data_IF_372478439936
#
_entry.id   IF_372478439936
#
_cell.length_a   1.000
_cell.length_b   1.000
_cell.length_c   1.000
_cell.angle_alpha   90.00
_cell.angle_beta   90.00
_cell.angle_gamma   90.00
#
_symmetry.space_group_name_H-M   'P 1'
#
loop_
_entity.id
_entity.type
_entity.pdbx_description
1 polymer ?
#
# COMPACT_ATOMS: atom_id res chain seq x y z
N UNK A 1 9.80 -18.07 -12.30
CA UNK A 1 10.80 -19.10 -11.25
C UNK A 1 11.90 -17.87 -10.63
N UNK A 2 12.45 -16.97 -11.63
CA UNK A 2 13.50 -16.43 -11.60
C UNK A 2 12.67 -15.05 -10.88
N UNK A 3 11.80 -15.17 -11.11
CA UNK A 3 10.84 -13.34 -10.19
C UNK A 3 10.25 -13.86 -8.85
N UNK A 4 10.41 -14.74 -8.53
CA UNK A 4 10.26 -15.37 -7.18
C UNK A 4 11.76 -15.54 -6.40
N UNK A 5 12.55 -15.65 -6.95
CA UNK A 5 13.77 -15.94 -6.45
C UNK A 5 14.19 -14.78 -6.73
N UNK A 6 14.32 -13.88 -7.37
CA UNK A 6 14.90 -12.20 -7.29
C UNK A 6 14.26 -11.87 -5.66
N UNK A 7 13.04 -11.86 -5.85
CA UNK A 7 12.25 -11.37 -4.81
C UNK A 7 12.39 -11.93 -3.61
N UNK A 8 12.58 -13.01 -3.21
CA UNK A 8 13.28 -13.97 -1.92
C UNK A 8 14.60 -13.45 -1.71
N UNK A 9 15.07 -12.86 -2.90
CA UNK A 9 16.85 -12.59 -2.40
C UNK A 9 16.72 -11.42 -1.66
N UNK A 10 15.44 -10.39 -2.30
CA UNK A 10 15.33 -9.10 -1.29
C UNK A 10 14.96 -9.48 0.22
N UNK A 11 14.22 -10.14 0.27
CA UNK A 11 13.52 -10.36 1.70
C UNK A 11 14.47 -11.11 2.67
N UNK A 12 15.34 -12.03 1.83
CA UNK A 12 16.38 -12.86 3.01
C UNK A 12 17.32 -12.57 3.08
N UNK A 13 18.15 -11.50 2.37
CA UNK A 13 19.35 -10.30 1.95
C UNK A 13 20.21 -11.90 1.59
N UNK A 14 19.91 -13.04 1.28
CA UNK A 14 20.75 -13.96 0.84
C UNK A 14 21.37 -13.94 -1.24
N UNK A 15 22.09 -14.14 -0.99
CA UNK A 15 23.21 -13.93 -2.21
C UNK A 15 22.95 -15.24 -3.49
N UNK A 16 23.12 -16.16 -3.02
CA UNK A 16 22.25 -17.53 -3.41
C UNK A 16 21.56 -18.13 -3.54
N UNK A 17 20.58 -18.74 -4.30
CA UNK A 17 19.47 -19.70 -4.44
C UNK A 17 19.73 -20.41 -3.16
N UNK A 18 20.55 -21.28 -3.06
CA UNK A 18 21.11 -22.06 -2.14
C UNK A 18 21.12 -22.00 -0.77
N UNK A 19 21.22 -20.45 -0.69
CA UNK A 19 21.38 -19.66 0.72
C UNK A 19 19.86 -19.30 0.84
N UNK A 20 18.97 -19.00 0.02
CA UNK A 20 17.84 -18.49 0.18
C UNK A 20 16.85 -19.74 0.50
N UNK A 21 17.09 -21.17 -0.24
CA UNK A 21 16.40 -21.98 0.65
C UNK A 21 16.59 -22.57 1.57
N UNK A 22 18.16 -22.54 2.58
CA UNK A 22 18.27 -22.84 3.62
C UNK A 22 17.33 -21.86 4.44
N UNK A 23 17.38 -20.65 4.13
CA UNK A 23 16.71 -19.43 5.07
C UNK A 23 15.25 -19.70 5.41
N UNK A 24 14.54 -20.29 4.12
CA UNK A 24 13.00 -20.80 4.08
C UNK A 24 12.98 -22.23 4.90
N UNK A 25 14.30 -22.97 4.92
CA UNK A 25 13.83 -23.95 5.84
C UNK A 25 13.38 -25.29 4.60
N UNK A 26 14.14 -25.45 3.42
CA UNK A 26 13.83 -26.33 2.06
C UNK A 26 14.98 -26.45 1.54
N UNK A 27 15.37 -28.08 1.55
CA UNK A 27 16.16 -28.50 1.14
C UNK A 27 16.74 -28.12 -0.46
N UNK A 28 18.32 -27.52 -0.61
CA UNK A 28 18.26 -26.65 -2.12
C UNK A 28 18.36 -27.43 -3.43
N UNK A 29 18.37 -29.19 -3.04
CA UNK A 29 17.81 -29.94 -4.34
C UNK A 29 16.43 -29.67 -4.69
N UNK A 30 15.39 -29.01 -3.90
CA UNK A 30 14.23 -28.70 -4.54
C UNK A 30 14.37 -27.81 -5.58
N UNK A 31 15.10 -27.09 -5.73
CA UNK A 31 15.17 -25.80 -7.33
C UNK A 31 15.46 -26.67 -7.70
N UNK A 32 16.32 -27.71 -8.10
CA UNK A 32 16.58 -28.45 -9.36
C UNK A 32 15.51 -29.11 -9.91
N UNK A 33 14.27 -29.59 -8.62
CA UNK A 33 13.10 -30.20 -8.85
C UNK A 33 12.31 -29.77 -9.25
N UNK A 34 12.06 -27.98 -9.07
CA UNK A 34 11.10 -27.32 -9.50
C UNK A 34 11.41 -26.22 -11.09
N UNK A 35 12.71 -26.25 -11.02
CA UNK A 35 13.43 -25.81 -12.66
C UNK A 35 13.10 -27.44 -13.93
N UNK A 36 13.39 -28.28 -13.68
CA UNK A 36 12.87 -29.78 -14.15
C UNK A 36 11.44 -29.98 -14.00
N UNK A 37 10.51 -29.60 -13.25
CA UNK A 37 9.25 -29.24 -13.37
C UNK A 37 8.51 -28.50 -13.83
N UNK A 38 9.23 -27.15 -14.58
CA UNK A 38 8.76 -26.00 -14.47
C UNK A 38 7.65 -25.01 -13.82
N UNK A 39 7.33 -25.64 -12.54
CA UNK A 39 7.36 -25.20 -11.12
C UNK A 39 7.57 -25.09 -9.85
N UNK A 40 7.05 -23.79 -9.33
CA UNK A 40 7.25 -23.37 -8.19
C UNK A 40 6.30 -24.43 -7.13
N UNK A 41 6.85 -24.78 -6.17
CA UNK A 41 6.23 -25.35 -5.06
C UNK A 41 6.04 -24.19 -3.92
N UNK A 42 4.72 -23.58 -3.89
CA UNK A 42 4.82 -22.43 -3.11
C UNK A 42 4.60 -22.82 -1.38
N UNK A 43 3.73 -23.77 -1.12
CA UNK A 43 3.86 -24.37 0.26
C UNK A 43 4.40 -23.95 1.10
N UNK A 44 5.82 -24.51 0.65
CA UNK A 44 7.45 -24.59 1.52
C UNK A 44 7.67 -23.00 1.44
N UNK A 45 7.35 -22.20 0.64
CA UNK A 45 7.64 -20.91 0.70
C UNK A 45 6.93 -20.11 1.22
N UNK A 46 6.11 -20.47 1.93
CA UNK A 46 4.46 -19.82 2.36
C UNK A 46 4.82 -19.92 3.86
N UNK A 47 5.20 -21.54 4.03
CA UNK A 47 5.84 -21.87 5.08
C UNK A 47 7.10 -20.90 6.30
N UNK A 48 7.96 -20.85 5.00
CA UNK A 48 9.16 -20.15 5.57
C UNK A 48 9.11 -18.41 5.49
N UNK A 49 8.30 -18.05 4.92
CA UNK A 49 7.95 -16.62 5.04
C UNK A 49 7.11 -16.24 6.38
N UNK A 50 5.90 -17.05 6.50
CA UNK A 50 5.35 -17.31 7.83
C UNK A 50 6.35 -16.97 9.02
N UNK A 51 7.10 -18.04 9.17
CA UNK A 51 8.13 -18.77 9.96
C UNK A 51 8.39 -17.20 10.52
N UNK A 52 9.02 -16.15 9.40
CA UNK A 52 10.22 -15.42 9.53
C UNK A 52 9.11 -13.62 9.73
N UNK A 53 7.85 -14.24 9.70
CA UNK A 53 6.94 -12.78 10.07
C UNK A 53 6.59 -12.10 8.71
N UNK A 54 7.25 -12.47 7.47
CA UNK A 54 7.28 -11.79 6.23
C UNK A 54 6.07 -11.94 5.79
N UNK A 55 4.97 -10.82 5.32
CA UNK A 55 3.88 -10.48 4.49
C UNK A 55 4.02 -11.42 3.10
N UNK A 56 3.13 -12.45 3.18
CA UNK A 56 2.48 -13.11 1.46
C UNK A 56 2.82 -12.24 0.66
N UNK A 57 2.56 -10.81 0.62
CA UNK A 57 2.21 -9.65 -0.09
C UNK A 57 3.33 -9.37 -0.82
N UNK A 58 4.41 -9.52 -0.17
CA UNK A 58 5.77 -9.09 -0.63
C UNK A 58 6.26 -9.57 -1.59
N UNK A 59 5.97 -10.73 -1.21
CA UNK A 59 6.16 -12.04 -2.36
C UNK A 59 5.13 -12.22 -3.62
N UNK A 60 3.94 -12.09 -3.56
CA UNK A 60 3.38 -12.56 -4.51
C UNK A 60 3.10 -10.70 -5.70
N UNK A 61 2.97 -9.71 -4.51
CA UNK A 61 2.50 -7.67 -5.20
C UNK A 61 2.63 -7.33 -4.48
N UNK A 62 4.28 -7.08 -4.60
CA UNK A 62 4.87 -5.91 -4.07
C UNK A 62 4.87 -4.41 -4.26
N UNK A 63 3.94 -4.30 -5.37
CA UNK A 63 3.76 -2.69 -5.33
C UNK A 63 2.13 -2.73 -5.26
N UNK A 64 1.59 -3.85 -5.42
CA UNK A 64 -0.01 -3.56 -5.40
C UNK A 64 -0.29 -3.34 -4.13
N UNK A 65 -1.48 -2.49 -3.74
CA UNK A 65 -2.09 -2.42 -2.42
C UNK A 65 -3.30 -3.12 -2.55
N UNK A 66 -2.91 -3.98 -1.14
CA UNK A 66 -4.16 -5.25 -1.58
C UNK A 66 -4.88 -4.93 -0.58
N UNK A 67 -6.16 -5.48 -0.51
CA UNK A 67 -7.40 -5.19 0.46
C UNK A 67 -7.53 -6.33 1.45
N UNK A 68 -7.14 -6.34 2.77
CA UNK A 68 -7.37 -6.98 3.55
C UNK A 68 -9.21 -7.10 3.93
N UNK A 69 -10.22 -7.70 3.40
CA UNK A 69 -10.90 -8.22 3.98
C UNK A 69 -11.41 -8.30 5.45
N UNK A 70 -12.29 -7.63 5.73
CA UNK A 70 -12.78 -8.05 7.54
C UNK A 70 -13.60 -9.33 6.76
N UNK A 71 -14.00 -10.19 8.42
CA UNK A 71 -15.01 -11.35 7.99
C UNK A 71 -16.04 -10.93 7.65
N UNK A 72 -17.15 -9.93 7.82
CA UNK A 72 -18.27 -9.21 7.07
C UNK A 72 -18.03 -9.05 5.98
N UNK A 73 -16.96 -8.68 5.22
CA UNK A 73 -16.47 -8.40 3.75
C UNK A 73 -16.54 -9.30 2.93
N UNK A 74 -16.30 -10.72 3.47
CA UNK A 74 -15.88 -12.00 2.71
C UNK A 74 -16.79 -12.51 1.80
N UNK A 75 -17.68 -12.31 1.88
CA UNK A 75 -19.44 -12.74 1.53
C UNK A 75 -19.28 -11.70 0.17
N UNK A 76 -18.87 -10.41 0.14
CA UNK A 76 -18.64 -9.55 -0.85
C UNK A 76 -17.57 -9.63 -1.81
N UNK A 77 -16.83 -10.69 -1.57
CA UNK A 77 -15.92 -10.74 -2.74
C UNK A 77 -15.71 -12.06 -4.00
N UNK A 78 -17.10 -12.53 -3.14
CA UNK A 78 -18.21 -13.43 -4.83
C UNK A 78 -18.48 -12.76 -5.79
N UNK A 79 -18.96 -11.63 -5.68
CA UNK A 79 -19.99 -10.68 -6.69
C UNK A 79 -19.06 -9.65 -7.23
N UNK A 80 -18.91 -9.76 -8.96
CA UNK A 80 -18.56 -8.38 -9.55
C UNK A 80 -19.61 -7.70 -9.20
N UNK A 81 -19.07 -6.41 -8.32
CA UNK A 81 -19.87 -5.54 -7.95
C UNK A 81 -19.59 -4.17 -8.20
N UNK A 82 -19.73 -3.30 -9.15
CA UNK A 82 -19.25 -2.11 -9.33
C UNK A 82 -20.18 -1.15 -8.54
N UNK A 83 -21.69 -1.67 -8.18
CA UNK A 83 -22.15 -0.79 -6.86
C UNK A 83 -21.64 -0.78 -5.63
N UNK A 84 -20.86 -1.84 -5.08
CA UNK A 84 -20.22 -2.11 -3.76
C UNK A 84 -18.90 -0.87 -4.14
N UNK A 85 -18.45 -0.99 -5.13
CA UNK A 85 -17.34 -0.01 -5.04
C UNK A 85 -17.66 1.41 -5.17
N UNK A 86 -18.74 1.80 -5.84
CA UNK A 86 -19.23 2.97 -5.64
C UNK A 86 -19.58 3.52 -4.37
N UNK A 87 -20.45 2.41 -3.87
CA UNK A 87 -20.53 2.84 -2.21
C UNK A 87 -19.93 2.68 -1.14
N UNK A 88 -18.54 1.97 -1.44
CA UNK A 88 -17.08 1.97 -0.59
C UNK A 88 -16.42 3.43 -0.58
N UNK A 89 -16.53 4.01 -2.24
CA UNK A 89 -15.75 4.89 -2.04
C UNK A 89 -16.51 6.11 -1.60
N UNK A 90 -17.95 6.20 -1.82
CA UNK A 90 -19.01 7.55 -0.90
C UNK A 90 -18.83 7.17 0.04
N UNK A 91 -18.58 5.86 0.99
CA UNK A 91 -18.73 5.70 2.38
C UNK A 91 -17.01 6.17 2.79
N UNK A 92 -16.04 5.78 2.33
CA UNK A 92 -14.46 6.51 2.39
C UNK A 92 -14.82 8.00 2.13
N UNK A 93 -15.22 9.10 0.86
CA UNK A 93 -15.09 9.76 1.23
C UNK A 93 -15.97 10.40 2.00
N UNK A 94 -17.33 9.94 3.02
CA UNK A 94 -18.00 10.38 4.01
C UNK A 94 -16.85 10.10 5.53
N UNK A 95 -16.31 9.07 5.23
CA UNK A 95 -15.17 8.98 6.48
C UNK A 95 -14.38 10.19 6.81
N UNK A 96 -13.42 10.51 5.49
CA UNK A 96 -12.54 11.54 4.97
C UNK A 96 -13.25 12.55 6.18
N UNK A 97 -14.41 13.20 5.06
CA UNK A 97 -15.09 14.52 5.63
C UNK A 97 -15.05 14.42 7.15
N UNK A 98 -15.77 13.00 7.70
CA UNK A 98 -16.15 13.86 9.12
C UNK A 98 -14.68 13.45 9.91
N UNK A 99 -13.54 13.20 9.58
CA UNK A 99 -12.11 13.41 9.91
C UNK A 99 -11.33 15.09 9.82
N UNK A 100 -11.48 15.05 8.77
CA UNK A 100 -10.85 16.28 7.77
C UNK A 100 -11.46 18.00 8.15
N UNK A 101 -13.12 17.82 8.56
CA UNK A 101 -13.84 18.96 8.83
C UNK A 101 -13.44 19.64 10.39
N UNK A 102 -13.68 18.73 11.24
CA UNK A 102 -12.70 18.74 12.65
C UNK A 102 -11.42 19.74 12.57
N UNK A 103 -10.41 19.07 11.88
CA UNK A 103 -9.32 19.67 11.55
C UNK A 103 -9.36 20.66 10.78
N UNK A 104 -9.93 21.49 10.00
CA UNK A 104 -9.82 22.75 8.92
C UNK A 104 -10.85 23.87 10.55
N UNK A 105 -11.44 22.91 10.99
CA UNK A 105 -12.49 23.92 12.26
C UNK A 105 -11.33 24.42 13.01
N UNK A 106 -10.60 23.63 13.33
CA UNK A 106 -9.76 23.78 15.17
C UNK A 106 -8.48 24.83 14.35
N UNK A 107 -8.65 25.00 12.81
CA UNK A 107 -7.76 25.82 12.54
C UNK A 107 -8.20 27.00 11.84
N UNK A 108 -9.73 27.48 11.71
CA UNK A 108 -10.19 28.28 11.34
C UNK A 108 -10.14 28.50 9.30
N UNK A 109 -9.88 27.53 9.13
CA UNK A 109 -9.64 27.16 7.74
C UNK A 109 -11.46 26.69 6.91
N UNK A 110 -11.22 27.89 5.81
CA UNK A 110 -13.03 27.49 5.32
C UNK A 110 -12.80 25.77 4.97
N UNK A 111 -14.08 25.57 4.88
CA UNK A 111 -14.47 24.27 4.51
C UNK A 111 -14.63 24.37 2.88
N UNK A 112 -13.74 25.10 1.90
CA UNK A 112 -13.97 24.54 0.33
C UNK A 112 -13.70 23.53 0.06
N UNK A 113 -14.21 23.71 -0.99
CA UNK A 113 -13.59 22.07 -1.82
C UNK A 113 -12.64 21.82 -1.96
N UNK A 114 -11.66 22.82 -2.19
CA UNK A 114 -10.36 22.53 -2.30
C UNK A 114 -9.33 22.00 -1.25
N UNK A 115 -9.51 22.82 0.12
CA UNK A 115 -9.23 22.47 0.89
C UNK A 115 -9.54 20.92 1.43
N UNK A 116 -10.93 20.84 1.67
CA UNK A 116 -11.37 19.54 1.51
C UNK A 116 -10.83 18.30 0.95
N UNK A 117 -10.48 18.47 -0.35
CA UNK A 117 -10.17 17.73 -1.72
C UNK A 117 -8.74 17.41 -1.48
N UNK A 118 -8.02 18.49 -0.94
CA UNK A 118 -6.56 18.47 -0.37
C UNK A 118 -6.29 17.93 1.27
N UNK A 119 -7.06 18.06 2.03
CA UNK A 119 -6.80 17.25 3.61
C UNK A 119 -7.20 15.49 2.90
N UNK A 120 -8.20 15.59 2.01
CA UNK A 120 -8.47 13.94 1.52
C UNK A 120 -7.43 13.66 0.78
N UNK A 121 -6.91 13.67 -0.10
CA UNK A 121 -5.83 13.46 -0.82
C UNK A 121 -4.61 13.06 0.69
N UNK A 122 -4.59 13.85 1.56
CA UNK A 122 -3.21 13.94 2.52
C UNK A 122 -3.75 12.48 3.57
N UNK A 123 -5.52 12.17 3.48
CA UNK A 123 -5.93 11.34 4.57
C UNK A 123 -5.49 9.92 3.76
N UNK A 124 -5.82 10.05 2.45
CA UNK A 124 -5.84 8.61 1.86
C UNK A 124 -3.74 8.23 1.66
N UNK A 125 -3.18 9.42 1.62
CA UNK A 125 -2.05 8.84 1.59
C UNK A 125 -1.14 8.19 2.72
N UNK A 126 -1.72 7.92 3.80
CA UNK A 126 -1.20 7.21 4.82
C UNK A 126 -1.05 6.31 4.76
N UNK A 127 -0.01 5.81 5.03
CA UNK A 127 0.71 4.48 5.29
C UNK A 127 0.24 3.53 6.63
N UNK A 128 -0.40 3.22 6.57
CA UNK A 128 -1.14 2.52 8.38
C UNK A 128 -0.74 4.38 9.46
N UNK A 129 -0.23 4.36 10.70
CA UNK A 129 -0.59 5.64 11.10
C UNK A 129 1.14 6.47 10.63
N UNK A 130 1.89 6.25 9.50
CA UNK A 130 3.23 6.75 9.31
C UNK A 130 2.26 7.67 8.20
N UNK A 131 2.70 8.77 7.69
CA UNK A 131 2.86 9.21 6.07
C UNK A 131 4.25 9.78 5.59
N UNK A 132 4.54 9.05 4.63
CA UNK A 132 6.06 9.52 3.90
C UNK A 132 6.18 10.89 3.92
N UNK A 133 7.69 11.38 4.45
CA UNK A 133 8.02 12.52 4.68
C UNK A 133 7.98 13.07 3.32
N UNK A 134 8.14 12.86 2.05
CA UNK A 134 8.25 13.54 1.08
C UNK A 134 6.77 13.91 0.58
N UNK A 135 5.94 12.81 0.77
CA UNK A 135 4.38 12.99 0.76
C UNK A 135 3.73 14.30 1.82
N UNK A 136 4.08 14.07 2.91
CA UNK A 136 4.04 15.26 4.18
C UNK A 136 4.43 16.72 3.19
N UNK A 137 5.76 16.65 2.78
CA UNK A 137 6.63 18.14 2.39
C UNK A 137 6.01 18.05 1.04
N UNK A 138 5.43 17.43 -0.08
CA UNK A 138 4.64 18.02 -1.01
C UNK A 138 3.20 18.56 -0.55
N UNK A 139 2.60 17.64 0.29
CA UNK A 139 1.47 18.37 0.40
C UNK A 139 1.17 19.66 1.66
N UNK A 140 2.08 19.73 2.23
CA UNK A 140 2.56 21.18 2.30
C UNK A 140 2.65 22.24 1.37
N UNK A 141 3.49 21.76 0.48
CA UNK A 141 3.84 22.94 -0.44
C UNK A 141 2.74 23.34 -1.42
N UNK A 142 1.71 22.18 -2.06
CA UNK A 142 0.49 22.61 -2.08
C UNK A 142 -0.25 23.43 -1.41
N UNK A 143 -0.32 23.18 -0.22
CA UNK A 143 -1.37 23.76 0.75
C UNK A 143 -0.75 25.34 1.09
N UNK A 144 0.61 25.43 1.08
CA UNK A 144 0.97 26.96 0.75
C UNK A 144 0.77 27.80 -0.59
N UNK A 145 0.80 26.99 -1.71
CA UNK A 145 0.68 27.44 -2.82
C UNK A 145 -0.89 27.62 -2.96
N UNK A 146 -1.83 26.97 -2.62
CA UNK A 146 -3.24 27.43 -2.55
C UNK A 146 -3.50 28.71 -1.50
N UNK A 147 -2.95 28.54 -0.43
CA UNK A 147 -2.91 29.63 0.34
C UNK A 147 -2.31 30.96 0.43
N UNK A 148 -1.12 31.12 -0.65
CA UNK A 148 -0.89 32.30 -0.90
C UNK A 148 -1.65 33.20 -2.27
N UNK A 149 -1.74 34.03 -2.52
CA UNK A 149 -2.36 34.61 -3.47
C UNK A 149 -0.89 34.33 -4.60
N UNK A 150 -1.18 34.51 -5.73
CA UNK A 150 -0.05 34.51 -6.19
C UNK A 150 0.38 36.13 -6.40
N UNK A 151 1.39 36.17 -5.77
CA UNK A 151 2.69 37.38 -5.96
C UNK A 151 3.17 37.53 -6.71
N UNK A 152 3.03 36.63 -7.86
CA UNK A 152 3.40 37.08 -9.12
C UNK A 152 2.72 37.51 -10.17
N UNK A 153 1.61 38.89 -9.79
CA UNK A 153 0.76 39.25 -10.63
C UNK A 153 0.79 41.14 -10.30
N UNK A 154 1.45 41.46 -9.17
CA UNK A 154 2.56 43.14 -8.80
C UNK A 154 3.49 43.34 -9.14
N UNK A 155 4.31 42.85 -10.53
CA UNK A 155 5.15 43.41 -10.57
C UNK A 155 5.30 43.33 -12.12
N UNK A 156 4.92 44.32 -12.78
CA UNK A 156 4.77 45.22 -13.93
C UNK A 156 4.00 44.77 -15.09
#
# INVERSE_FOLDING_TARGET
>A
MDTVMERLALISGERSASGIMRWLGIKPSSIANWKRRGSVNFDPIIAGLLRHRVSLDWLFAPYEDLFYPTVGQLGELNESTPLYQQNQAMNLAIEAINRIDPVLERYNLPKTETNRQLMSETYFKKRGEALILSAALNQVAKALATAQPNEASQAD
#
